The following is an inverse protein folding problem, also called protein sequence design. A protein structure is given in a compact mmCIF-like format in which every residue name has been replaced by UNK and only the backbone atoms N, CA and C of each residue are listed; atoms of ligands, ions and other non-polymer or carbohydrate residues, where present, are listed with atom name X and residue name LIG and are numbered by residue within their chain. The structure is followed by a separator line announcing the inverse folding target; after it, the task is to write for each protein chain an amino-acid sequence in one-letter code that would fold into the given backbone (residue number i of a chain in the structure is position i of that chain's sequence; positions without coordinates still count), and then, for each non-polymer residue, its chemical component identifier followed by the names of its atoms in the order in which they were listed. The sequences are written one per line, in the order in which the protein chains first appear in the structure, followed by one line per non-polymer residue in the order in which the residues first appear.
data_IF_296426046912
#
_entry.id   IF_296426046912
#
_cell.length_a   1.000
_cell.length_b   1.000
_cell.length_c   1.000
_cell.angle_alpha   90.00
_cell.angle_beta   90.00
_cell.angle_gamma   90.00
#
_symmetry.space_group_name_H-M   'P 1'
#
loop_
_entity.id
_entity.type
_entity.pdbx_description
1 polymer ?
#
# COMPACT_ATOMS: atom_id res chain seq x y z
N UNK A 1 -34.73 -10.48 12.99
CA UNK A 1 -33.92 -10.88 14.34
C UNK A 1 -32.38 -10.67 13.67
N UNK A 2 -31.92 -9.74 14.22
CA UNK A 2 -30.48 -8.89 14.06
C UNK A 2 -29.85 -10.10 14.64
N UNK A 3 -28.66 -10.68 14.16
CA UNK A 3 -27.61 -11.22 14.57
C UNK A 3 -26.52 -10.18 14.85
N UNK A 4 -26.61 -9.33 15.61
CA UNK A 4 -25.07 -8.80 16.25
C UNK A 4 -24.46 -9.76 16.81
N UNK A 5 -23.32 -10.47 16.03
CA UNK A 5 -22.82 -11.38 16.84
C UNK A 5 -21.25 -11.10 16.20
N UNK A 6 -20.15 -11.14 16.99
CA UNK A 6 -18.59 -11.33 17.52
C UNK A 6 -17.82 -10.41 17.08
N UNK A 7 -18.37 -9.31 16.14
CA UNK A 7 -17.18 -8.05 15.96
C UNK A 7 -17.24 -6.68 16.25
N UNK A 8 -18.09 -6.10 17.17
CA UNK A 8 -18.68 -4.72 17.47
C UNK A 8 -17.59 -3.81 18.33
N UNK A 9 -16.32 -4.71 19.61
CA UNK A 9 -15.55 -3.63 19.71
C UNK A 9 -14.56 -4.31 18.58
N UNK A 10 -14.17 -4.91 18.31
CA UNK A 10 -13.14 -4.91 16.59
C UNK A 10 -13.22 -3.90 16.67
N UNK A 11 -14.80 -3.85 15.56
CA UNK A 11 -14.49 -2.44 14.51
C UNK A 11 -14.71 -1.41 15.30
N UNK A 12 -14.92 -1.25 16.55
CA UNK A 12 -15.23 0.04 17.81
C UNK A 12 -13.41 0.32 17.60
N UNK A 13 -12.43 -0.62 17.79
CA UNK A 13 -11.17 -0.07 17.81
C UNK A 13 -10.66 0.60 16.59
N UNK A 14 -11.38 -0.39 15.34
CA UNK A 14 -10.47 -0.30 14.14
C UNK A 14 -11.26 1.15 13.75
N UNK A 15 -12.48 1.92 13.85
CA UNK A 15 -12.95 3.03 13.76
C UNK A 15 -12.46 4.23 14.33
N UNK A 16 -12.25 3.68 16.00
CA UNK A 16 -11.90 4.67 16.39
C UNK A 16 -9.94 5.41 16.56
N UNK A 17 -9.33 3.85 16.00
CA UNK A 17 -8.28 4.51 15.51
C UNK A 17 -8.22 5.03 14.04
N UNK A 18 -8.73 5.00 13.10
CA UNK A 18 -9.25 5.15 11.74
C UNK A 18 -9.52 6.93 11.98
N UNK A 19 -10.69 7.42 12.69
CA UNK A 19 -11.31 8.72 13.29
C UNK A 19 -9.85 9.40 13.72
N UNK A 20 -9.01 8.74 14.56
CA UNK A 20 -8.10 9.58 15.42
C UNK A 20 -6.82 9.77 14.07
N UNK A 21 -6.21 8.87 13.03
CA UNK A 21 -5.75 9.15 12.13
C UNK A 21 -6.24 10.25 10.93
N UNK A 22 -7.72 10.41 10.96
CA UNK A 22 -8.19 11.92 10.53
C UNK A 22 -8.07 12.95 11.07
N UNK A 23 -8.76 12.75 12.21
CA UNK A 23 -8.93 14.05 13.10
C UNK A 23 -8.32 14.93 13.62
N UNK A 24 -7.30 14.06 13.75
CA UNK A 24 -5.67 14.52 14.17
C UNK A 24 -4.34 14.70 13.19
N UNK A 25 -4.08 13.71 12.72
CA UNK A 25 -2.95 13.12 11.82
C UNK A 25 -3.62 13.98 10.26
N UNK A 26 -4.97 14.05 10.29
CA UNK A 26 -5.34 14.82 8.78
C UNK A 26 -4.99 13.78 7.84
N UNK A 27 -5.38 12.29 7.91
CA UNK A 27 -5.17 11.42 6.95
C UNK A 27 -6.75 11.37 6.12
N UNK A 28 -6.60 10.89 4.93
CA UNK A 28 -7.91 10.27 4.32
C UNK A 28 -8.25 8.91 5.39
N UNK A 29 -9.66 8.35 5.47
CA UNK A 29 -9.72 7.17 6.02
C UNK A 29 -11.02 5.93 4.72
N UNK A 30 -10.83 5.33 4.64
CA UNK A 30 -11.78 4.34 3.73
C UNK A 30 -11.71 2.92 4.40
N UNK A 31 -13.03 2.89 3.98
CA UNK A 31 -13.50 1.45 4.33
C UNK A 31 -14.00 0.42 3.08
N UNK A 32 -12.92 -0.31 3.16
CA UNK A 32 -13.13 -1.74 1.47
C UNK A 32 -13.93 -2.79 1.90
N UNK A 33 -13.71 -3.24 3.12
CA UNK A 33 -14.90 -4.40 3.14
C UNK A 33 -16.58 -4.58 2.98
N UNK A 34 -15.80 -5.03 1.61
CA UNK A 34 -17.96 -5.48 0.55
C UNK A 34 -18.35 -4.18 0.10
N UNK A 35 -17.12 -3.02 0.26
CA UNK A 35 -17.50 -1.87 -0.53
C UNK A 35 -16.48 -1.17 -1.36
N UNK A 36 -15.55 -2.35 -1.80
CA UNK A 36 -14.58 -1.69 -2.39
C UNK A 36 -14.74 -1.62 -3.85
N UNK A 37 -14.98 -0.81 -4.78
CA UNK A 37 -15.53 -1.30 -6.35
C UNK A 37 -14.00 -1.38 -7.11
N UNK A 38 -13.67 -2.31 -7.97
CA UNK A 38 -12.13 -2.62 -8.94
C UNK A 38 -12.78 -1.35 -10.13
N UNK A 39 -11.92 -1.25 -10.45
CA UNK A 39 -11.48 -0.44 -11.73
C UNK A 39 -10.47 0.87 -11.68
N UNK A 40 -10.22 1.22 -12.67
CA UNK A 40 -9.26 2.73 -11.99
C UNK A 40 -10.09 3.80 -12.05
N UNK A 41 -11.79 3.66 -12.15
CA UNK A 41 -12.82 4.48 -11.43
C UNK A 41 -12.90 4.40 -10.44
N UNK A 42 -12.86 3.11 -9.68
CA UNK A 42 -13.22 2.26 -8.50
C UNK A 42 -12.62 2.87 -7.15
N UNK A 43 -12.76 2.95 -5.91
CA UNK A 43 -12.81 3.00 -4.73
C UNK A 43 -11.19 3.42 -4.53
N UNK A 44 -10.26 2.25 -5.32
CA UNK A 44 -9.16 1.99 -4.49
C UNK A 44 -8.17 2.50 -6.13
N UNK A 45 -9.08 2.33 -6.87
CA UNK A 45 -8.00 2.36 -7.96
C UNK A 45 -7.36 0.80 -8.39
N UNK A 46 -7.27 -0.03 -7.74
CA UNK A 46 -6.93 -1.62 -8.00
C UNK A 46 -8.02 -2.30 -9.06
N UNK A 47 -7.35 -3.20 -9.78
CA UNK A 47 -8.16 -3.72 -10.85
C UNK A 47 -8.66 -5.06 -10.06
N UNK A 48 -7.96 -5.33 -8.96
CA UNK A 48 -8.56 -6.74 -8.00
C UNK A 48 -7.71 -6.49 -7.05
N UNK A 49 -7.76 -7.75 -6.22
CA UNK A 49 -7.79 -7.77 -4.88
C UNK A 49 -6.17 -8.17 -4.63
N UNK A 50 -5.37 -8.59 -5.92
CA UNK A 50 -3.57 -9.04 -5.79
C UNK A 50 -3.11 -7.94 -5.94
N UNK A 51 -3.80 -6.65 -6.45
CA UNK A 51 -2.72 -5.14 -6.43
C UNK A 51 -2.80 -4.45 -4.89
N UNK A 52 -1.67 -4.59 -4.55
CA UNK A 52 -1.64 -3.74 -2.73
C UNK A 52 -1.47 -2.48 -3.29
N UNK A 53 -0.59 -2.07 -4.10
CA UNK A 53 -0.10 -0.84 -4.39
C UNK A 53 -1.06 0.04 -4.78
N UNK A 54 -1.50 1.04 -4.76
CA UNK A 54 -2.63 1.83 -5.48
C UNK A 54 -2.12 2.28 -6.39
N UNK A 55 -1.45 1.87 -7.31
CA UNK A 55 -0.78 1.97 -9.20
C UNK A 55 -1.64 3.69 -9.59
N UNK A 56 -3.07 4.06 -9.17
CA UNK A 56 -3.53 5.79 -9.22
C UNK A 56 -2.88 6.64 -9.01
N UNK A 57 -2.84 6.28 -7.46
CA UNK A 57 -2.55 7.54 -6.29
C UNK A 57 -1.00 7.48 -6.54
N UNK A 58 -0.13 6.15 -6.51
CA UNK A 58 1.16 6.59 -6.83
C UNK A 58 2.07 7.57 -8.20
N UNK A 59 1.02 6.96 -9.43
CA UNK A 59 1.01 7.56 -11.01
C UNK A 59 0.80 9.42 -10.64
N UNK A 60 -0.15 9.37 -9.89
CA UNK A 60 0.11 10.81 -9.08
C UNK A 60 0.62 11.67 -8.77
N UNK A 61 1.49 11.02 -7.44
CA UNK A 61 2.24 12.08 -6.88
C UNK A 61 3.41 11.74 -7.80
N UNK A 62 4.24 10.74 -8.32
CA UNK A 62 5.08 10.74 -9.42
C UNK A 62 5.05 11.42 -10.50
N UNK A 63 4.08 11.77 -11.01
CA UNK A 63 3.62 12.50 -11.75
C UNK A 63 3.68 14.21 -11.31
N UNK A 64 3.35 14.76 -10.09
CA UNK A 64 3.41 16.26 -9.04
C UNK A 64 5.01 16.23 -8.94
N UNK A 65 5.12 15.40 -8.46
CA UNK A 65 7.07 15.27 -7.69
C UNK A 65 8.10 15.64 -8.78
N UNK A 66 7.66 14.85 -10.22
CA UNK A 66 8.68 14.95 -10.91
C UNK A 66 7.98 15.70 -12.59
N UNK A 67 7.81 16.88 -12.70
CA UNK A 67 7.22 17.60 -13.86
C UNK A 67 7.73 17.24 -15.07
N UNK A 68 9.35 16.77 -14.81
CA UNK A 68 10.05 17.04 -16.01
C UNK A 68 10.24 15.74 -16.78
N UNK A 69 10.11 14.96 -15.87
CA UNK A 69 10.04 13.43 -16.10
C UNK A 69 8.72 13.03 -17.68
N UNK A 70 8.62 11.93 -18.70
CA UNK A 70 8.42 12.29 -19.76
C UNK A 70 7.13 10.82 -19.13
N UNK A 71 5.85 10.35 -19.55
CA UNK A 71 4.88 9.41 -19.13
C UNK A 71 5.73 7.97 -19.29
N UNK A 72 6.74 7.84 -19.70
CA UNK A 72 7.32 6.33 -20.19
C UNK A 72 7.89 6.38 -19.09
N UNK A 73 8.92 7.03 -18.76
CA UNK A 73 9.29 7.57 -17.15
C UNK A 73 8.74 7.16 -15.93
N UNK A 74 7.70 7.62 -15.77
CA UNK A 74 6.61 7.30 -15.04
C UNK A 74 6.10 5.93 -14.73
N UNK A 75 5.91 5.64 -15.95
CA UNK A 75 5.67 3.72 -16.32
C UNK A 75 6.59 3.13 -15.72
N UNK A 76 7.90 3.61 -16.07
CA UNK A 76 9.17 2.55 -15.32
C UNK A 76 8.80 2.63 -14.04
N UNK A 77 8.87 3.82 -13.15
CA UNK A 77 8.89 4.02 -11.79
C UNK A 77 7.63 3.13 -11.04
N UNK A 78 6.76 3.24 -11.89
CA UNK A 78 5.93 2.61 -11.31
C UNK A 78 5.86 0.79 -11.35
N UNK A 79 6.33 0.41 -12.65
CA UNK A 79 6.55 -1.00 -12.94
C UNK A 79 7.57 -1.89 -12.17
N UNK A 80 9.01 -0.56 -11.49
CA UNK A 80 9.56 -1.17 -10.51
C UNK A 80 9.11 -1.47 -9.53
N UNK A 81 7.75 -0.01 -8.73
CA UNK A 81 7.58 -0.28 -7.65
C UNK A 81 6.77 -1.52 -7.33
N UNK A 82 5.83 -2.25 -8.19
CA UNK A 82 5.03 -3.17 -7.84
C UNK A 82 5.45 -4.29 -8.99
N UNK A 83 6.65 -4.46 -9.53
CA UNK A 83 7.28 -5.97 -9.33
C UNK A 83 7.80 -6.84 -8.70
N UNK A 84 7.06 -8.23 -9.04
CA UNK A 84 7.09 -9.04 -8.43
C UNK A 84 8.30 -10.07 -8.24
N UNK A 85 9.66 -10.30 -7.97
CA UNK A 85 10.20 -11.04 -8.72
C UNK A 85 10.54 -12.23 -7.05
N UNK A 86 9.84 -13.06 -7.74
CA UNK A 86 9.95 -14.67 -6.75
C UNK A 86 10.63 -15.12 -6.94
N UNK A 87 12.48 -14.59 -7.47
CA UNK A 87 13.77 -15.29 -7.11
C UNK A 87 14.37 -14.47 -6.21
N UNK A 88 14.03 -13.44 -5.58
CA UNK A 88 14.35 -12.94 -4.43
C UNK A 88 13.70 -12.61 -3.18
N UNK A 89 14.61 -12.78 -1.87
CA UNK A 89 14.13 -12.84 -0.53
C UNK A 89 13.26 -11.50 -0.58
N UNK A 90 12.12 -11.58 0.58
CA UNK A 90 11.89 -10.28 1.04
C UNK A 90 13.14 -9.44 1.40
N UNK A 91 13.54 -9.51 2.28
CA UNK A 91 14.83 -8.79 2.79
C UNK A 91 16.09 -7.58 1.15
N UNK A 92 15.73 -8.58 0.45
CA UNK A 92 16.16 -8.04 -0.96
C UNK A 92 15.18 -7.32 -1.64
N UNK A 93 14.28 -7.57 -1.86
CA UNK A 93 12.76 -6.77 -2.09
C UNK A 93 12.71 -5.11 -0.94
N UNK A 94 12.83 -5.42 0.61
CA UNK A 94 12.69 -4.44 1.02
C UNK A 94 13.75 -3.36 1.37
N UNK A 95 15.41 -3.81 1.40
CA UNK A 95 16.36 -3.16 0.84
C UNK A 95 15.90 -2.13 -0.43
N UNK A 96 15.94 -2.71 -1.62
CA UNK A 96 15.69 -2.25 -2.92
C UNK A 96 14.51 -0.88 -2.95
N UNK A 97 13.16 -1.67 -2.47
CA UNK A 97 12.62 -0.34 -2.62
C UNK A 97 12.70 0.72 -0.87
N UNK A 98 13.14 0.56 -0.19
CA UNK A 98 13.70 1.59 0.89
C UNK A 98 14.50 2.62 0.58
N UNK A 99 15.26 1.65 -0.93
CA UNK A 99 16.17 2.91 -1.50
C UNK A 99 15.59 3.50 -2.52
N UNK A 100 14.34 2.60 -3.33
CA UNK A 100 13.59 3.20 -3.90
C UNK A 100 12.94 4.77 -3.26
N UNK A 101 12.51 4.42 -2.28
CA UNK A 101 11.30 5.65 -1.12
C UNK A 101 12.17 6.32 -0.80
N UNK A 102 13.66 6.52 -0.58
CA UNK A 102 14.45 7.10 0.06
C UNK A 102 15.58 8.83 -0.84
N UNK A 103 15.47 7.79 -1.89
CA UNK A 103 16.58 8.38 -3.01
C UNK A 103 16.10 8.38 -4.09
N UNK A 104 14.39 8.15 -4.69
CA UNK A 104 13.46 7.72 -5.80
C UNK A 104 13.82 6.64 -6.98
N UNK A 105 13.30 6.27 -7.32
CA UNK A 105 13.13 5.26 -8.35
C UNK A 105 14.04 5.81 -9.47
N UNK A 106 15.45 4.87 -9.81
CA UNK A 106 15.88 4.94 -11.30
C UNK A 106 15.05 4.76 -12.24
N UNK A 107 14.97 5.61 -13.54
CA UNK A 107 14.52 5.82 -14.36
C UNK A 107 15.22 5.68 -15.72
N UNK A 108 15.21 5.29 -16.82
CA UNK A 108 15.91 5.94 -17.83
C UNK A 108 14.83 6.34 -19.22
N UNK A 109 14.82 7.39 -19.85
CA UNK A 109 13.87 7.79 -20.95
C UNK A 109 14.74 8.25 -22.00
N UNK A 110 14.29 8.54 -23.33
CA UNK A 110 14.60 9.42 -24.08
C UNK A 110 13.83 10.86 -24.02
N UNK A 111 14.68 11.97 -24.41
CA UNK A 111 14.65 13.37 -24.36
C UNK A 111 14.19 13.34 -25.62
N UNK A 112 13.63 15.24 -25.89
CA UNK A 112 13.39 15.36 -27.25
C UNK A 112 14.23 15.74 -28.62
N UNK A 113 15.12 15.08 -27.90
CA UNK A 113 16.58 15.37 -29.07
C UNK A 113 16.71 13.75 -29.20
N UNK A 114 16.39 12.47 -28.66
CA UNK A 114 16.36 11.73 -28.69
C UNK A 114 17.91 10.53 -27.97
N UNK A 115 18.17 11.28 -27.27
CA UNK A 115 19.43 11.14 -26.02
C UNK A 115 18.86 10.42 -25.02
N UNK A 116 19.37 9.47 -24.23
CA UNK A 116 18.79 8.42 -23.45
C UNK A 116 19.89 9.47 -21.71
N UNK A 117 18.50 10.30 -21.43
CA UNK A 117 18.65 10.19 -19.79
C UNK A 117 18.42 9.41 -18.78
N UNK A 118 19.34 9.65 -17.74
CA UNK A 118 19.02 8.70 -16.50
C UNK A 118 18.47 9.99 -14.93
N UNK A 119 17.42 9.39 -14.73
CA UNK A 119 16.58 10.40 -13.55
C UNK A 119 16.11 9.63 -12.23
N UNK A 120 16.41 10.16 -11.10
CA UNK A 120 15.76 9.22 -10.04
C UNK A 120 14.15 9.94 -9.68
N UNK A 121 13.10 8.84 -10.23
CA UNK A 121 11.81 9.31 -9.83
C UNK A 121 11.51 9.74 -8.16
N UNK A 122 10.99 10.65 -7.48
CA UNK A 122 11.04 11.05 -6.53
C UNK A 122 9.54 10.41 -6.24
N UNK A 123 9.13 9.58 -4.64
CA UNK A 123 7.68 8.79 -4.82
C UNK A 123 7.46 9.64 -3.59
N UNK A 124 7.74 10.40 -2.54
CA UNK A 124 7.42 10.41 -1.38
C UNK A 124 8.20 12.15 -1.12
N UNK A 125 7.74 13.07 -1.11
CA UNK A 125 7.86 14.26 -0.67
C UNK A 125 8.77 14.06 1.22
N UNK A 126 9.89 14.12 1.56
CA UNK A 126 10.25 14.21 2.79
C UNK A 126 10.70 15.33 3.48
N UNK A 127 10.58 16.27 2.49
CA UNK A 127 11.10 17.70 2.94
C UNK A 127 9.82 18.54 2.84
N UNK A 128 8.53 18.34 1.85
CA UNK A 128 7.15 18.79 2.25
C UNK A 128 6.32 17.69 2.85
N UNK A 129 5.87 17.27 4.38
CA UNK A 129 5.28 15.90 4.60
C UNK A 129 4.04 16.37 3.78
N UNK A 130 3.45 17.85 3.44
CA UNK A 130 1.93 18.27 3.72
C UNK A 130 1.66 17.72 1.92
N UNK A 131 2.80 17.52 0.64
CA UNK A 131 2.87 17.28 -0.45
C UNK A 131 2.34 15.53 -0.81
N UNK A 132 2.17 15.03 0.37
CA UNK A 132 2.04 13.56 0.27
C UNK A 132 0.52 13.16 0.23
N UNK A 133 0.13 12.40 -0.19
CA UNK A 133 -1.11 11.78 0.28
C UNK A 133 -1.16 10.69 1.08
N UNK A 134 -1.71 11.02 2.51
CA UNK A 134 -1.79 9.94 3.80
C UNK A 134 -3.36 9.48 3.66
N UNK A 135 -3.27 8.25 3.01
CA UNK A 135 -4.76 7.30 3.18
C UNK A 135 -4.65 5.97 4.30
N UNK A 136 -5.51 6.08 4.68
CA UNK A 136 -5.92 5.26 5.36
C UNK A 136 -6.75 3.75 5.34
N UNK A 137 -6.71 2.73 5.01
CA UNK A 137 -7.87 1.87 4.88
C UNK A 137 -8.15 0.35 5.02
N UNK A 138 -9.32 0.43 5.83
CA UNK A 138 -9.72 -0.35 6.96
C UNK A 138 -10.18 -1.89 5.92
N UNK A 139 -9.79 -2.92 6.91
CA UNK A 139 -10.84 -4.14 6.39
C UNK A 139 -10.48 -4.52 4.74
N UNK A 140 -9.51 -3.66 4.53
CA UNK A 140 -8.84 -4.26 3.11
C UNK A 140 -8.54 -6.14 2.53
N UNK A 141 -9.02 -6.33 1.32
CA UNK A 141 -8.78 -7.67 1.31
C UNK A 141 -7.50 -8.27 0.41
N UNK A 142 -6.78 -8.63 0.50
CA UNK A 142 -5.41 -9.12 -0.56
C UNK A 142 -5.71 -10.89 -0.63
N UNK A 143 -5.06 -10.85 -1.73
CA UNK A 143 -5.02 -12.11 -2.46
C UNK A 143 -3.51 -12.66 -2.55
N UNK A 144 -3.21 -13.75 -2.58
CA UNK A 144 -1.88 -13.99 -2.62
C UNK A 144 -1.73 -14.18 -4.25
N UNK A 145 -0.26 -13.67 -4.52
CA UNK A 145 -0.16 -13.69 -5.50
C UNK A 145 0.66 -15.40 -6.42
N UNK A 146 0.79 -16.40 -5.42
CA UNK A 146 0.86 -17.54 -5.59
C UNK A 146 0.31 -18.81 -5.38
N UNK A 147 -0.67 -17.97 -4.46
CA UNK A 147 -2.08 -19.17 -3.51
C UNK A 147 -3.47 -18.08 -3.45
N UNK A 148 -4.29 -18.13 -5.07
CA UNK A 148 -5.56 -17.44 -5.53
C UNK A 148 -6.51 -17.68 -4.18
N UNK A 149 -6.79 -18.78 -3.05
CA UNK A 149 -7.92 -19.56 -2.27
C UNK A 149 -6.94 -18.78 -1.14
N UNK A 150 -5.81 -18.31 -1.00
CA UNK A 150 -5.58 -17.43 0.11
C UNK A 150 -5.46 -16.13 0.40
N UNK A 151 -6.76 -15.52 0.95
CA UNK A 151 -6.91 -14.25 1.01
C UNK A 151 -6.94 -13.43 2.50
N UNK A 152 -6.56 -12.75 2.79
CA UNK A 152 -6.29 -12.17 3.90
C UNK A 152 -6.78 -10.53 4.06
N UNK A 153 -7.37 -10.43 5.31
CA UNK A 153 -8.28 -8.81 5.71
C UNK A 153 -6.88 -8.22 6.19
N UNK A 154 -6.64 -7.14 6.09
CA UNK A 154 -5.79 -6.28 7.02
C UNK A 154 -6.84 -5.54 7.50
N UNK A 155 -6.45 -5.82 9.22
CA UNK A 155 -7.77 -4.39 9.89
C UNK A 155 -7.22 -3.46 9.49
N UNK A 156 -6.00 -2.90 9.34
CA UNK A 156 -5.83 -1.15 8.76
C UNK A 156 -4.45 -1.79 7.76
N UNK A 157 -4.20 -0.48 6.72
CA UNK A 157 -3.45 -0.16 5.61
C UNK A 157 -3.16 0.86 5.31
N UNK A 158 -2.27 1.57 5.80
CA UNK A 158 -1.66 2.96 5.71
C UNK A 158 -0.79 2.99 4.66
N UNK A 159 -1.01 4.11 3.39
CA UNK A 159 -0.83 4.20 2.05
C UNK A 159 -0.31 5.63 2.49
N UNK A 160 0.99 6.03 1.88
CA UNK A 160 2.02 7.24 1.00
C UNK A 160 1.86 7.08 -0.18
N UNK A 161 0.89 8.10 -0.81
CA UNK A 161 1.17 8.33 -2.24
C UNK A 161 1.03 7.19 -2.82
N UNK A 162 -0.24 6.07 -1.87
CA UNK A 162 -0.35 4.93 -2.83
C UNK A 162 0.44 3.89 -2.67
N UNK A 163 1.66 3.91 -1.85
CA UNK A 163 2.60 3.13 -1.04
C UNK A 163 2.11 2.45 0.14
N UNK A 164 1.66 1.31 0.23
CA UNK A 164 1.35 0.80 1.68
C UNK A 164 2.69 0.53 2.92
N UNK A 165 3.13 1.51 3.43
CA UNK A 165 4.18 1.69 4.21
C UNK A 165 3.96 1.05 5.86
N UNK A 166 2.21 1.31 6.44
CA UNK A 166 1.97 0.63 7.37
C UNK A 166 0.76 -0.39 7.54
N UNK A 167 1.26 -1.60 7.83
CA UNK A 167 0.15 -2.51 8.32
C UNK A 167 -0.24 -2.54 9.84
N UNK A 168 -1.35 -2.51 9.75
CA UNK A 168 -2.09 -2.87 11.61
C UNK A 168 -2.83 -3.75 11.62
N UNK A 169 -2.64 -4.70 12.68
CA UNK A 169 -3.34 -5.67 12.91
C UNK A 169 -3.79 -5.33 14.30
N UNK A 170 -5.29 -5.37 14.70
CA UNK A 170 -6.19 -4.67 15.57
C UNK A 170 -6.71 -6.29 16.42
N UNK A 171 -6.09 -5.96 17.68
CA UNK A 171 -7.16 -7.10 18.62
C UNK A 171 -8.10 -6.23 19.53
N UNK A 172 -8.71 -7.13 19.86
CA UNK A 172 -9.96 -6.59 21.44
C UNK A 172 -9.02 -6.64 22.52
N UNK A 173 -9.35 -5.67 23.71
CA UNK A 173 -8.71 -5.54 23.93
C UNK A 173 -8.47 -5.95 25.21
N UNK A 174 -9.11 -7.15 25.47
CA UNK A 174 -9.16 -8.09 26.37
C UNK A 174 -8.35 -9.70 25.91
N UNK A 175 -7.93 -9.24 24.38
CA UNK A 175 -6.90 -10.68 23.85
C UNK A 175 -6.01 -10.63 24.15
N UNK A 176 -5.23 -11.67 24.62
CA UNK A 176 -3.80 -11.75 24.28
C UNK A 176 -2.96 -11.38 23.58
N UNK A 177 -1.96 -10.24 23.55
CA UNK A 177 -1.00 -10.17 22.26
C UNK A 177 -0.10 -11.05 21.86
N UNK A 178 0.11 -11.52 22.62
CA UNK A 178 1.02 -12.40 21.95
C UNK A 178 0.59 -13.59 21.38
N UNK A 179 -0.66 -14.01 21.74
CA UNK A 179 -1.42 -14.69 20.59
C UNK A 179 -2.28 -14.72 19.22
N UNK A 180 -1.93 -12.57 19.34
CA UNK A 180 -2.64 -12.63 18.03
C UNK A 180 -1.16 -12.24 17.40
N UNK A 181 0.21 -12.17 17.89
CA UNK A 181 1.23 -12.08 16.91
C UNK A 181 1.68 -13.23 16.48
N UNK A 182 1.56 -14.65 17.20
CA UNK A 182 2.07 -15.53 16.97
C UNK A 182 1.02 -16.25 16.21
N UNK A 183 0.06 -15.77 16.03
CA UNK A 183 -1.00 -16.35 14.92
C UNK A 183 -1.51 -15.70 13.67
N UNK A 184 -1.33 -14.48 13.63
CA UNK A 184 -2.08 -13.42 12.62
C UNK A 184 -0.21 -12.85 11.64
N UNK A 185 -0.03 -12.15 12.79
CA UNK A 185 1.10 -11.15 12.25
C UNK A 185 2.26 -11.73 10.97
N UNK A 186 2.69 -12.70 11.90
CA UNK A 186 3.59 -13.90 11.42
C UNK A 186 3.38 -14.65 10.04
N UNK A 187 1.87 -15.10 9.69
CA UNK A 187 1.39 -15.27 8.27
C UNK A 187 2.03 -14.32 7.47
N UNK A 188 1.48 -12.79 7.66
CA UNK A 188 1.62 -11.71 6.95
C UNK A 188 2.82 -12.03 6.08
N UNK A 189 4.20 -12.19 7.29
CA UNK A 189 5.56 -12.23 6.70
C UNK A 189 5.79 -13.66 6.03
N UNK A 190 4.47 -14.22 5.51
CA UNK A 190 5.18 -15.84 4.78
C UNK A 190 5.28 -15.27 3.41
N UNK A 191 6.31 -15.45 2.66
CA UNK A 191 6.41 -14.86 1.62
C UNK A 191 5.82 -15.32 0.41
N UNK A 192 4.97 -16.81 0.57
CA UNK A 192 4.21 -17.85 -0.45
C UNK A 192 2.96 -17.44 -0.17
N UNK A 193 2.27 -16.01 1.05
CA UNK A 193 0.99 -15.75 1.24
C UNK A 193 0.82 -14.47 0.90
N UNK A 194 1.35 -13.30 0.75
CA UNK A 194 0.84 -12.42 0.20
C UNK A 194 1.81 -11.39 -0.58
N UNK A 195 1.46 -10.80 -1.43
CA UNK A 195 2.36 -10.41 -1.93
C UNK A 195 2.57 -9.09 -1.26
N UNK A 196 3.97 -9.20 -0.50
CA UNK A 196 4.43 -7.87 0.05
C UNK A 196 4.85 -7.20 -0.61
N UNK A 197 3.94 -5.94 -0.14
CA UNK A 197 4.53 -4.62 -0.90
C UNK A 197 5.09 -4.25 0.79
N UNK A 198 6.39 -3.59 1.08
CA UNK A 198 6.74 -3.04 1.94
C UNK A 198 7.01 -3.52 3.38
#
# INVERSE_FOLDING_TARGET
MAFTDINSEDRLVQQTFADHLRDVLGWDSLYAWNEETFGPDGTLGRLDQREVVLCRDLRRAITGFNPALPEKAVDEAIEKLTRQDFSRSTLQHNREFHSYIRDGVPVSYRDASGQVRQAFARVIDFRNPGANRFLCVRELKITGPRTPNYNRRADLVCFVNGLPLVFIELKAVYKNIRAGFDGNLRDYLDEHVIAHAF
#
